data_IF_948358082245
#
_entry.id   IF_948358082245
#
_cell.length_a   1.000
_cell.length_b   1.000
_cell.length_c   1.000
_cell.angle_alpha   90.00
_cell.angle_beta   90.00
_cell.angle_gamma   90.00
#
_symmetry.space_group_name_H-M   'P 1'
#
loop_
_entity.id
_entity.type
_entity.pdbx_description
1 polymer ?
#
# COMPACT_ATOMS: atom_id res chain seq x y z
N UNK A 1 17.60 -0.01 7.91
CA UNK A 1 16.90 1.51 8.02
C UNK A 1 16.09 1.46 7.36
N UNK A 2 14.45 1.44 7.27
CA UNK A 2 13.39 2.20 6.11
C UNK A 2 13.81 3.39 5.49
N UNK A 3 13.26 3.28 4.12
CA UNK A 3 13.86 4.84 3.71
C UNK A 3 12.40 5.58 4.42
N UNK A 4 11.72 5.41 4.92
CA UNK A 4 10.54 5.91 5.89
C UNK A 4 10.98 6.77 6.96
N UNK A 5 11.60 6.22 7.68
CA UNK A 5 11.94 6.34 8.98
C UNK A 5 12.41 7.85 8.91
N UNK A 6 13.21 8.50 8.05
CA UNK A 6 13.23 9.82 7.99
C UNK A 6 12.25 10.71 8.11
N UNK A 7 10.99 10.40 7.79
CA UNK A 7 10.17 10.99 7.43
C UNK A 7 8.60 10.53 7.60
N UNK A 8 8.79 9.68 8.59
CA UNK A 8 7.43 9.01 9.56
C UNK A 8 6.47 9.93 10.14
N UNK A 9 6.84 11.11 11.03
CA UNK A 9 6.36 12.23 11.62
C UNK A 9 5.54 12.90 10.27
N UNK A 10 6.38 13.19 8.88
CA UNK A 10 5.56 14.01 8.62
C UNK A 10 4.59 13.18 7.53
N UNK A 11 4.28 12.06 7.27
CA UNK A 11 4.12 11.03 6.21
C UNK A 11 2.62 11.14 6.51
N UNK A 12 2.05 11.37 7.25
CA UNK A 12 0.52 11.43 7.26
C UNK A 12 0.38 12.96 6.45
N UNK A 13 0.74 14.10 6.96
CA UNK A 13 0.66 15.39 6.12
C UNK A 13 0.68 14.80 5.02
N UNK A 14 2.28 14.55 4.57
CA UNK A 14 2.26 14.51 2.89
C UNK A 14 1.55 13.81 2.12
N UNK A 15 1.00 12.71 3.02
CA UNK A 15 -0.09 11.64 2.26
C UNK A 15 -1.56 12.10 1.67
N UNK A 16 -1.38 13.37 2.64
CA UNK A 16 -3.16 13.94 2.61
C UNK A 16 -4.20 14.17 2.25
N UNK A 17 -3.48 13.96 0.98
CA UNK A 17 -4.24 14.69 -0.93
C UNK A 17 -4.92 13.01 -1.09
N UNK A 18 -4.73 12.00 -0.21
CA UNK A 18 -5.26 10.88 -1.07
C UNK A 18 -6.54 10.29 0.26
N UNK A 19 -7.43 10.08 0.48
CA UNK A 19 -8.24 9.97 1.34
C UNK A 19 -9.76 8.71 0.75
N UNK A 20 -9.90 8.83 -0.79
CA UNK A 20 -10.76 7.84 -0.68
C UNK A 20 -10.57 6.37 -0.62
N UNK A 21 -8.66 6.13 -0.54
CA UNK A 21 -9.03 4.67 -0.67
C UNK A 21 -8.92 4.64 1.24
N UNK A 22 -9.53 4.86 2.06
CA UNK A 22 -9.99 4.67 3.17
C UNK A 22 -10.75 4.69 3.65
N UNK A 23 -12.16 5.28 2.90
CA UNK A 23 -13.41 4.39 2.86
C UNK A 23 -13.39 3.14 2.00
N UNK A 24 -12.66 2.91 0.89
CA UNK A 24 -12.90 1.60 0.37
C UNK A 24 -12.20 0.43 0.85
N UNK A 25 -11.48 0.33 1.62
CA UNK A 25 -10.43 -0.67 2.44
C UNK A 25 -11.27 -0.42 4.14
N UNK A 26 -11.83 0.25 4.23
CA UNK A 26 -12.57 0.09 5.48
C UNK A 26 -14.07 -0.56 4.96
N UNK A 27 -14.84 0.08 3.44
CA UNK A 27 -15.79 -0.75 3.26
C UNK A 27 -15.41 -2.43 3.04
N UNK A 28 -13.89 -2.96 2.34
CA UNK A 28 -13.67 -4.10 2.19
C UNK A 28 -13.39 -4.72 3.57
N UNK A 29 -13.27 -4.29 4.44
CA UNK A 29 -12.76 -4.58 5.82
C UNK A 29 -14.12 -5.17 6.40
N UNK A 30 -15.05 -4.40 6.37
CA UNK A 30 -16.74 -4.72 6.68
C UNK A 30 -16.99 -6.06 6.09
N UNK A 31 -17.09 -6.31 5.12
CA UNK A 31 -17.89 -6.85 3.66
C UNK A 31 -16.63 -8.46 4.45
N UNK A 32 -15.49 -8.24 4.49
CA UNK A 32 -14.83 -9.68 5.06
C UNK A 32 -15.05 -9.94 6.18
N UNK A 33 -15.86 -9.57 6.99
CA UNK A 33 -16.75 -10.11 8.40
C UNK A 33 -14.77 -9.85 9.47
N UNK A 34 -13.62 -9.70 8.91
CA UNK A 34 -12.78 -9.35 9.68
C UNK A 34 -12.07 -11.20 10.49
N UNK A 35 -10.72 -10.97 10.88
CA UNK A 35 -9.69 -9.96 10.63
C UNK A 35 -8.92 -9.32 9.69
N UNK A 36 -8.36 -8.64 9.75
CA UNK A 36 -7.55 -8.04 8.25
C UNK A 36 -6.01 -8.03 8.41
N UNK A 37 -5.38 -8.36 7.45
CA UNK A 37 -3.85 -8.05 7.33
C UNK A 37 -3.43 -7.17 6.78
N UNK A 38 -2.74 -6.55 7.07
CA UNK A 38 -2.54 -5.11 6.31
C UNK A 38 -0.69 -5.06 6.16
N UNK A 39 -0.59 -5.62 5.00
CA UNK A 39 1.05 -5.11 4.67
C UNK A 39 1.23 -4.14 4.43
N UNK A 40 2.94 -4.10 5.15
CA UNK A 40 3.07 -2.29 5.06
C UNK A 40 2.24 -1.06 5.53
N UNK A 41 1.77 -1.46 6.69
CA UNK A 41 0.69 -1.09 7.46
C UNK A 41 0.88 1.01 7.33
N UNK A 42 2.54 0.85 7.87
CA UNK A 42 3.06 2.37 7.61
C UNK A 42 3.03 3.26 8.78
N UNK A 43 1.87 4.27 8.99
CA UNK A 43 1.38 5.09 10.16
C UNK A 43 0.29 4.20 10.56
N UNK A 44 -0.35 3.36 10.18
CA UNK A 44 -1.93 3.03 10.59
C UNK A 44 -2.67 3.72 9.53
N UNK A 45 -2.76 4.24 8.87
CA UNK A 45 -3.26 5.32 8.26
C UNK A 45 -5.09 4.80 7.48
N UNK A 46 -4.63 3.71 7.50
CA UNK A 46 -5.84 2.63 6.59
C UNK A 46 -6.09 1.93 8.12
N UNK A 47 -5.28 0.96 9.17
CA UNK A 47 -5.18 0.29 9.97
C UNK A 47 -6.36 0.70 10.86
N UNK A 48 -5.89 1.49 11.56
CA UNK A 48 -6.89 2.90 12.58
C UNK A 48 -8.08 3.31 12.36
N UNK A 49 -8.47 3.61 11.08
CA UNK A 49 -10.11 3.99 10.64
C UNK A 49 -11.13 2.18 10.63
N UNK A 50 -10.23 0.96 10.16
CA UNK A 50 -10.49 0.14 10.17
C UNK A 50 -10.47 -0.81 11.49
N UNK A 51 -9.61 -0.58 12.05
CA UNK A 51 -10.18 -0.86 13.75
C UNK A 51 -11.24 0.25 14.62
N UNK A 52 -11.41 1.19 14.08
CA UNK A 52 -12.70 2.47 14.60
C UNK A 52 -13.88 1.76 13.86
N UNK A 53 -13.94 0.58 12.94
CA UNK A 53 -15.11 0.46 12.36
C UNK A 53 -15.39 -0.81 12.90
N UNK A 54 -14.54 -1.54 14.07
CA UNK A 54 -14.48 -2.31 14.91
C UNK A 54 -13.53 -3.70 14.57
N UNK A 55 -13.67 -3.87 13.18
CA UNK A 55 -12.63 -4.62 12.98
C UNK A 55 -10.86 -4.88 13.29
N UNK A 56 -10.68 -6.08 13.59
CA UNK A 56 -9.30 -5.88 14.46
C UNK A 56 -8.35 -5.89 13.18
N UNK A 57 -7.29 -5.47 13.27
CA UNK A 57 -6.00 -5.69 12.34
C UNK A 57 -4.72 -5.77 12.44
N UNK A 58 -4.01 -6.65 11.60
CA UNK A 58 -2.61 -7.45 12.00
C UNK A 58 -1.67 -6.84 10.88
N UNK A 59 -0.90 -5.84 11.50
CA UNK A 59 -0.12 -4.63 10.36
C UNK A 59 1.24 -5.10 10.15
N UNK A 60 1.53 -5.03 9.50
CA UNK A 60 3.25 -5.38 9.50
C UNK A 60 3.70 -4.39 8.50
N UNK A 61 5.07 -3.67 8.82
CA UNK A 61 5.52 -2.49 8.02
C UNK A 61 7.26 -2.96 8.08
N UNK A 62 8.02 -2.59 7.79
CA UNK A 62 9.59 -2.88 7.91
C UNK A 62 10.11 -1.34 8.69
N UNK A 63 9.39 -0.36 8.76
CA UNK A 63 9.83 0.32 9.66
C UNK A 63 9.49 1.06 11.11
N UNK A 64 10.24 0.64 11.77
CA UNK A 64 10.01 0.73 13.52
C UNK A 64 9.42 1.90 13.87
N UNK A 65 10.12 3.19 13.17
CA UNK A 65 9.24 4.52 13.44
C UNK A 65 8.02 4.17 12.84
N UNK A 66 7.21 4.27 11.54
CA UNK A 66 6.58 3.89 11.10
C UNK A 66 5.05 3.07 11.84
N UNK A 67 5.63 2.05 12.38
CA UNK A 67 4.78 1.53 13.66
C UNK A 67 4.83 1.81 15.06
N UNK A 68 5.89 3.05 15.04
CA UNK A 68 5.66 3.73 16.55
C UNK A 68 4.62 4.84 16.42
N UNK A 69 4.72 5.70 14.87
CA UNK A 69 3.47 6.30 14.79
C UNK A 69 1.86 5.62 15.04
N UNK A 70 1.85 4.60 14.27
CA UNK A 70 0.89 3.96 14.39
C UNK A 70 0.04 3.55 15.28
N UNK A 71 1.17 2.85 16.36
CA UNK A 71 0.92 2.57 18.08
C UNK A 71 0.24 3.83 18.39
N UNK A 72 0.79 5.08 18.66
CA UNK A 72 0.68 6.08 18.89
C UNK A 72 -0.95 6.55 18.18
N UNK A 73 -1.10 6.97 17.33
CA UNK A 73 -2.71 6.95 16.54
C UNK A 73 -3.57 6.06 17.30
N UNK A 74 -3.64 4.90 16.96
CA UNK A 74 -4.48 4.09 17.99
C UNK A 74 -4.71 3.76 18.92
N UNK A 75 -3.52 4.50 19.55
CA UNK A 75 -3.73 4.91 21.31
C UNK A 75 -4.54 6.27 20.98
N UNK A 76 -4.28 6.80 20.44
CA UNK A 76 -5.24 8.71 20.61
C UNK A 76 -6.54 8.35 20.37
N UNK A 77 -6.87 7.37 19.29
CA UNK A 77 -8.07 6.47 18.38
C UNK A 77 -9.30 5.22 19.89
N UNK A 78 -8.42 5.04 20.41
CA UNK A 78 -8.69 4.16 21.95
C UNK A 78 -8.91 3.46 21.05
N UNK A 79 -8.49 2.58 19.70
CA UNK A 79 -8.78 1.22 18.97
C UNK A 79 -7.18 0.10 19.30
N UNK A 80 -6.40 0.74 20.21
CA UNK A 80 -4.75 -0.38 19.91
C UNK A 80 -5.21 -1.45 20.67
N UNK A 81 -6.23 -2.09 21.22
CA UNK A 81 -6.67 -3.56 21.43
C UNK A 81 -7.37 -3.97 20.19
N UNK A 82 -7.30 -3.37 18.88
CA UNK A 82 -7.87 -4.22 17.77
C UNK A 82 -6.85 -3.79 16.45
N UNK A 83 -5.74 -3.22 17.23
CA UNK A 83 -4.37 -3.19 16.36
C UNK A 83 -3.02 -3.62 16.74
N UNK A 84 -2.81 -4.79 16.06
CA UNK A 84 -1.70 -5.88 16.51
C UNK A 84 -0.56 -5.36 15.02
N UNK A 85 0.52 -5.19 15.93
CA UNK A 85 1.82 -4.31 15.26
C UNK A 85 3.34 -5.08 15.22
N UNK A 86 3.35 -6.04 13.73
CA UNK A 86 4.91 -6.32 13.61
C UNK A 86 5.89 -5.89 13.22
N UNK A 87 7.17 -5.71 12.98
CA UNK A 87 8.17 -5.29 12.83
C UNK A 87 8.67 -5.80 11.87
N UNK A 88 8.87 -6.22 10.25
CA UNK A 88 9.14 -7.36 9.38
C UNK A 88 8.77 -6.78 7.92
N UNK A 89 8.79 -7.85 6.99
CA UNK A 89 9.01 -7.52 5.78
C UNK A 89 7.86 -8.26 4.76
N UNK A 90 6.99 -7.29 3.97
CA UNK A 90 6.05 -7.95 3.63
C UNK A 90 6.29 -8.93 2.84
N UNK A 91 7.48 -8.86 2.45
CA UNK A 91 7.68 -10.56 1.72
C UNK A 91 7.82 -11.86 2.68
N UNK A 92 8.19 -11.49 3.95
CA UNK A 92 8.02 -12.98 4.66
C UNK A 92 7.36 -12.09 6.06
N UNK A 93 6.69 -12.12 5.99
CA UNK A 93 5.72 -11.47 7.44
C UNK A 93 6.11 -12.32 8.72
N UNK A 94 5.78 -12.22 9.48
CA UNK A 94 5.99 -12.64 10.77
C UNK A 94 4.48 -12.55 11.30
N UNK A 95 3.73 -13.52 10.56
CA UNK A 95 1.85 -13.63 10.35
C UNK A 95 2.10 -15.09 10.71
N UNK A 96 0.90 -15.67 11.17
CA UNK A 96 1.23 -17.12 11.09
C UNK A 96 -0.47 -17.32 11.29
N UNK A 97 -1.75 -16.31 11.52
CA UNK A 97 -2.63 -16.57 11.49
C UNK A 97 -3.31 -16.17 10.28
N UNK A 98 -4.45 -17.20 9.42
CA UNK A 98 -5.27 -16.78 8.15
C UNK A 98 -6.07 -15.98 8.21
N UNK A 99 -6.34 -15.11 7.74
CA UNK A 99 -7.70 -13.70 7.93
C UNK A 99 -8.43 -14.72 6.21
N UNK A 100 -9.74 -13.93 6.47
CA UNK A 100 -10.18 -13.76 5.27
C UNK A 100 -9.72 -12.83 4.29
N UNK A 101 -9.29 -11.39 4.61
CA UNK A 101 -8.75 -10.17 3.50
C UNK A 101 -7.83 -9.97 4.12
N UNK A 102 -6.66 -9.73 3.56
CA UNK A 102 -5.37 -9.12 3.20
C UNK A 102 -5.33 -8.01 2.40
N UNK A 103 -4.59 -7.06 3.21
CA UNK A 103 -4.51 -5.59 1.89
C UNK A 103 -3.07 -5.08 1.55
N UNK A 104 -2.99 -4.28 0.90
CA UNK A 104 -1.41 -3.63 0.82
C UNK A 104 -1.68 -2.25 0.02
N UNK A 105 -1.93 -1.06 0.92
CA UNK A 105 -2.59 -0.28 0.20
C UNK A 105 -1.42 0.74 0.17
N UNK A 106 -1.64 2.32 -0.68
CA UNK A 106 -0.80 2.83 -0.90
C UNK A 106 0.21 2.51 -1.85
N UNK A 107 -0.02 1.73 -2.87
CA UNK A 107 0.70 1.44 -3.81
C UNK A 107 2.44 0.59 -3.47
N UNK A 108 2.57 0.11 -2.39
CA UNK A 108 3.29 -0.66 -1.79
C UNK A 108 4.14 -1.22 -2.56
N UNK A 109 3.02 -1.97 -2.93
CA UNK A 109 4.33 -3.32 -3.75
C UNK A 109 5.20 -2.77 -5.07
N UNK A 110 4.98 -0.92 -5.28
CA UNK A 110 5.71 -0.96 -6.30
C UNK A 110 7.26 -0.80 -5.40
N UNK A 111 7.38 -0.75 -4.54
CA UNK A 111 8.89 -0.46 -3.70
C UNK A 111 9.62 -1.95 -3.81
N UNK A 112 8.78 -2.96 -4.61
CA UNK A 112 9.89 -4.07 -5.08
C UNK A 112 9.94 -3.98 -6.93
N UNK A 113 11.29 -3.73 -6.58
CA UNK A 113 12.19 -3.82 -7.40
C UNK A 113 12.50 -4.46 -8.95
N UNK A 114 11.83 -5.78 -8.44
CA UNK A 114 11.82 -7.01 -9.29
C UNK A 114 10.43 -7.80 -9.42
N UNK A 115 9.85 -7.98 -10.54
CA UNK A 115 9.35 -9.27 -10.66
C UNK A 115 9.25 -10.37 -9.70
N UNK A 116 10.31 -10.52 -9.32
CA UNK A 116 10.85 -11.91 -8.08
C UNK A 116 9.89 -11.70 -6.70
N UNK A 117 10.64 -10.01 -6.41
CA UNK A 117 10.24 -9.84 -5.13
C UNK A 117 8.37 -9.56 -4.96
N UNK A 118 8.53 -8.81 -6.26
CA UNK A 118 6.62 -8.98 -6.31
C UNK A 118 6.18 -10.08 -6.30
N UNK A 119 6.13 -11.22 -6.41
CA UNK A 119 5.93 -12.62 -6.49
C UNK A 119 6.14 -13.30 -5.10
N UNK A 120 7.33 -13.24 -4.57
CA UNK A 120 7.32 -13.14 -3.40
C UNK A 120 6.19 -12.43 -2.43
N UNK A 121 5.85 -11.01 -2.31
CA UNK A 121 4.92 -10.70 -1.49
C UNK A 121 3.68 -10.79 -2.17
N UNK A 122 3.50 -11.36 -3.31
CA UNK A 122 2.08 -12.30 -3.29
C UNK A 122 2.01 -13.57 -2.94
N UNK A 123 2.83 -14.36 -2.77
CA UNK A 123 3.12 -15.36 -2.14
C UNK A 123 3.05 -15.42 -0.40
N UNK A 124 3.52 -14.30 0.21
CA UNK A 124 3.10 -14.68 1.34
C UNK A 124 1.62 -13.46 1.46
N UNK A 125 1.23 -12.85 0.81
CA UNK A 125 -0.08 -12.83 0.80
C UNK A 125 -1.09 -13.41 0.80
N UNK A 126 -0.90 -14.49 -0.38
CA UNK A 126 -1.87 -15.89 -0.43
C UNK A 126 -1.39 -16.74 0.80
N UNK A 127 -0.41 -16.87 1.49
CA UNK A 127 -0.03 -18.10 2.58
C UNK A 127 -1.25 -17.14 3.75
N UNK A 128 -0.94 -16.06 3.62
CA UNK A 128 -2.04 -15.57 4.94
C UNK A 128 -3.51 -15.69 4.77
N UNK A 129 -3.86 -15.64 3.86
CA UNK A 129 -5.20 -16.08 3.09
C UNK A 129 -6.27 -17.34 3.78
N UNK A 130 -7.56 -17.37 4.39
CA UNK A 130 -8.27 -18.38 4.41
C UNK A 130 -8.47 -18.74 3.06
N UNK A 131 -8.99 -19.98 2.92
CA UNK A 131 -9.58 -20.50 1.68
C UNK A 131 -10.63 -19.80 1.20
N UNK A 132 -10.82 -19.25 -0.32
CA UNK A 132 -11.79 -18.04 -0.93
C UNK A 132 -11.51 -16.59 -0.14
N UNK A 133 -10.34 -16.72 0.83
CA UNK A 133 -10.25 -15.21 1.15
C UNK A 133 -9.86 -13.98 0.18
N UNK A 134 -9.65 -13.08 0.10
CA UNK A 134 -9.41 -12.05 -0.98
C UNK A 134 -7.94 -11.29 -0.69
N UNK A 135 -7.53 -10.62 -1.64
CA UNK A 135 -6.21 -9.60 -1.34
C UNK A 135 -6.67 -8.64 -2.21
N UNK A 136 -6.71 -7.22 -1.61
CA UNK A 136 -7.41 -6.34 -2.21
C UNK A 136 -5.93 -5.56 -1.86
N UNK A 137 -5.27 -4.76 -3.62
CA UNK A 137 -4.44 -3.64 -3.25
C UNK A 137 -4.28 -2.48 -4.30
N UNK A 138 -3.57 -1.08 -4.45
CA UNK A 138 -3.70 -0.34 -5.30
C UNK A 138 -2.48 -0.40 -5.92
N UNK A 139 -2.07 -0.34 -7.27
CA UNK A 139 -0.77 -0.22 -7.98
C UNK A 139 -1.09 1.71 -8.73
N UNK A 140 -0.07 1.68 -9.55
CA UNK A 140 -0.28 2.45 -11.00
C UNK A 140 0.59 2.12 -12.28
N UNK A 141 0.21 2.84 -12.95
CA UNK A 141 1.06 3.10 -14.49
C UNK A 141 1.20 4.08 -14.89
N UNK A 142 2.38 4.99 -15.01
CA UNK A 142 1.85 6.75 -15.05
C UNK A 142 1.42 6.53 -16.66
N UNK A 143 0.84 7.75 -16.37
CA UNK A 143 0.36 8.69 -17.71
C UNK A 143 1.46 9.15 -18.24
N UNK A 144 1.68 9.60 -19.88
CA UNK A 144 2.33 10.82 -20.18
C UNK A 144 2.54 11.65 -20.00
N UNK A 145 0.96 12.24 -19.49
CA UNK A 145 0.67 13.47 -18.63
C UNK A 145 1.42 13.54 -17.26
N UNK A 146 1.16 12.85 -17.00
CA UNK A 146 1.92 12.35 -15.58
C UNK A 146 3.64 12.85 -15.22
N UNK A 147 3.96 12.43 -16.35
CA UNK A 147 5.64 12.29 -16.72
C UNK A 147 5.94 13.86 -17.19
N UNK A 148 5.44 14.26 -18.07
CA UNK A 148 5.30 15.52 -18.77
C UNK A 148 5.08 16.42 -17.38
N UNK A 149 4.22 16.59 -16.80
CA UNK A 149 3.98 17.77 -15.91
C UNK A 149 4.54 17.65 -14.11
N UNK A 150 5.09 16.40 -13.99
CA UNK A 150 6.34 16.25 -12.72
C UNK A 150 7.54 16.23 -12.97
N UNK A 151 8.44 15.34 -13.70
CA UNK A 151 9.30 14.94 -14.15
C UNK A 151 10.41 16.12 -13.56
N UNK A 152 11.33 15.44 -12.87
CA UNK A 152 12.27 16.76 -12.43
C UNK A 152 12.17 17.62 -11.44
N UNK A 153 10.94 17.67 -11.18
CA UNK A 153 9.79 19.12 -10.73
C UNK A 153 10.14 18.84 -9.03
N UNK A 154 10.43 19.80 -8.20
CA UNK A 154 9.99 20.34 -6.84
C UNK A 154 8.62 20.56 -6.82
N UNK A 155 7.27 20.14 -6.23
CA UNK A 155 6.11 20.52 -5.85
C UNK A 155 6.07 20.65 -4.53
N UNK A 156 5.25 21.84 -3.75
CA UNK A 156 5.02 21.75 -2.61
C UNK A 156 3.59 21.18 -2.06
N UNK A 157 3.63 19.84 -1.65
CA UNK A 157 2.51 18.96 -1.70
C UNK A 157 1.53 19.55 -0.49
N UNK A 158 2.42 19.75 0.84
CA UNK A 158 2.14 20.25 2.11
C UNK A 158 2.74 21.65 2.51
N UNK A 159 2.38 22.90 3.10
CA UNK A 159 3.39 24.02 3.74
C UNK A 159 4.49 23.36 4.06
N UNK A 160 5.56 23.68 3.12
CA UNK A 160 7.08 22.71 3.77
C UNK A 160 7.77 21.85 3.70
N UNK A 161 6.55 21.11 3.09
CA UNK A 161 6.77 19.33 2.13
C UNK A 161 6.80 19.81 0.99
N UNK A 162 8.01 19.14 0.20
CA UNK A 162 8.20 18.94 -1.06
C UNK A 162 8.34 17.70 -1.76
N UNK A 163 7.72 17.36 -2.46
CA UNK A 163 7.84 15.91 -3.37
C UNK A 163 8.81 16.20 -4.83
N UNK A 164 9.34 15.46 -5.46
CA UNK A 164 10.17 15.79 -6.51
C UNK A 164 9.91 14.40 -7.12
N UNK A 165 9.43 13.57 -8.56
CA UNK A 165 9.38 12.77 -9.30
C UNK A 165 10.67 12.80 -10.28
N UNK A 166 11.34 11.71 -10.38
CA UNK A 166 12.22 11.82 -11.50
C UNK A 166 12.40 10.40 -12.34
N UNK A 167 11.39 10.10 -13.02
CA UNK A 167 10.93 9.06 -14.17
C UNK A 167 11.96 8.48 -14.79
N UNK A 168 12.04 7.14 -15.07
CA UNK A 168 12.77 6.24 -15.80
C UNK A 168 11.66 5.55 -16.52
N UNK A 169 11.13 6.37 -17.84
CA UNK A 169 10.12 5.23 -18.47
C UNK A 169 11.11 3.85 -18.74
N UNK A 170 12.18 4.42 -19.43
CA UNK A 170 13.06 2.81 -19.93
C UNK A 170 12.82 1.61 -19.19
N UNK A 171 13.37 2.03 -17.78
CA UNK A 171 13.79 1.14 -16.46
C UNK A 171 12.29 1.05 -15.78
N UNK A 172 11.37 1.59 -16.04
CA UNK A 172 9.49 1.93 -15.07
C UNK A 172 10.08 2.02 -13.78
N UNK A 173 10.79 3.31 -13.63
CA UNK A 173 11.44 3.77 -12.36
C UNK A 173 10.67 5.16 -12.25
N UNK A 174 10.30 4.92 -11.11
CA UNK A 174 9.92 6.70 -10.36
C UNK A 174 10.90 6.24 -9.18
N UNK A 175 11.69 7.60 -9.18
CA UNK A 175 12.80 8.43 -8.10
C UNK A 175 11.75 9.36 -7.62
N UNK A 176 11.04 8.87 -6.28
CA UNK A 176 10.69 10.02 -5.36
C UNK A 176 11.06 10.43 -4.01
N UNK A 177 11.34 11.75 -4.29
CA UNK A 177 12.24 12.52 -3.21
C UNK A 177 11.36 13.34 -2.41
N UNK A 178 11.17 12.83 -1.14
CA UNK A 178 10.74 13.78 -0.64
C UNK A 178 11.78 14.80 0.40
N UNK A 179 11.09 16.18 0.62
CA UNK A 179 12.16 17.32 1.42
C UNK A 179 11.11 17.61 2.15
N UNK A 180 11.28 17.79 3.93
CA UNK A 180 10.84 18.54 4.60
C UNK A 180 11.74 19.73 5.37
N UNK A 181 12.19 20.79 5.84
CA UNK A 181 12.64 21.13 6.57
C UNK A 181 14.51 20.71 6.50
N UNK A 182 15.57 20.47 7.35
CA UNK A 182 16.79 19.61 6.39
C UNK A 182 16.79 17.85 6.21
N UNK A 183 15.39 17.44 6.10
CA UNK A 183 15.25 16.27 5.97
C UNK A 183 15.00 16.09 4.37
N UNK A 184 15.67 14.96 3.95
CA UNK A 184 15.29 14.53 2.38
C UNK A 184 15.30 12.88 2.50
N UNK A 185 14.93 12.20 1.69
CA UNK A 185 14.91 10.93 1.24
C UNK A 185 14.08 10.86 0.03
N UNK A 186 14.27 9.56 -0.61
CA UNK A 186 14.16 9.25 -1.88
C UNK A 186 13.95 7.50 -1.73
N UNK A 187 13.03 6.95 -2.64
CA UNK A 187 13.08 5.98 -2.77
C UNK A 187 12.38 5.36 -4.01
N UNK A 188 12.56 4.01 -4.64
CA UNK A 188 12.14 4.01 -6.16
C UNK A 188 10.85 3.54 -5.93
N UNK A 189 9.89 3.48 -6.90
CA UNK A 189 8.37 2.74 -7.48
C UNK A 189 8.35 2.18 -8.58
N UNK A 190 8.62 0.90 -8.97
CA UNK A 190 8.45 -0.13 -10.10
C UNK A 190 7.51 -0.08 -10.56
N UNK A 191 6.90 0.33 -11.47
CA UNK A 191 5.83 -0.13 -11.66
C UNK A 191 5.42 -1.37 -13.22
N UNK A 192 4.40 -1.71 -13.28
CA UNK A 192 4.11 -2.87 -14.12
C UNK A 192 3.37 -2.75 -14.78
N UNK A 193 2.22 -2.99 -15.87
CA UNK A 193 1.73 -3.03 -16.98
C UNK A 193 0.20 -3.44 -16.40
N UNK A 194 -0.63 -3.42 -16.97
CA UNK A 194 -1.70 -4.52 -16.41
C UNK A 194 -1.61 -6.01 -16.76
N UNK A 195 -1.68 -6.39 -17.72
CA UNK A 195 -1.42 -7.74 -18.52
C UNK A 195 0.07 -8.31 -17.40
N UNK A 196 0.90 -7.48 -17.13
CA UNK A 196 1.91 -7.60 -16.52
C UNK A 196 1.53 -8.55 -14.92
N UNK A 197 0.75 -7.34 -14.64
CA UNK A 197 0.21 -7.24 -13.14
C UNK A 197 -0.69 -8.81 -13.10
N UNK A 198 -1.56 -9.19 -14.14
CA UNK A 198 -2.02 -10.22 -14.37
C UNK A 198 -1.02 -12.34 -14.52
N UNK A 199 -0.07 -11.58 -15.05
CA UNK A 199 0.75 -12.96 -14.85
C UNK A 199 1.02 -13.40 -13.69
N UNK A 200 1.27 -12.04 -13.21
CA UNK A 200 2.36 -12.04 -11.75
C UNK A 200 1.13 -12.85 -10.54
N UNK A 201 -0.48 -12.06 -10.95
CA UNK A 201 -0.96 -12.60 -9.80
C UNK A 201 -1.62 -14.14 -10.29
N UNK A 202 -1.41 -14.60 -11.29
CA UNK A 202 -1.85 -15.67 -11.92
C UNK A 202 -0.33 -16.24 -10.97
N UNK A 203 0.67 -16.42 -11.12
CA UNK A 203 1.55 -17.23 -10.71
C UNK A 203 1.95 -17.21 -9.14
N UNK A 204 1.25 -16.02 -8.58
CA UNK A 204 1.03 -16.21 -6.87
C UNK A 204 -0.28 -16.89 -6.36
N UNK A 205 -1.14 -17.66 -7.58
CA UNK A 205 -2.03 -17.86 -6.98
C UNK A 205 -3.37 -17.25 -6.45
N UNK A 206 -3.62 -16.19 -7.26
CA UNK A 206 -4.78 -15.86 -7.23
C UNK A 206 -5.73 -15.59 -8.81
N UNK A 207 -6.74 -15.24 -8.25
CA UNK A 207 -7.51 -15.31 -9.48
C UNK A 207 -7.93 -13.80 -8.97
N UNK A 208 -7.97 -13.15 -10.35
CA UNK A 208 -8.44 -11.61 -10.65
C UNK A 208 -10.53 -11.61 -10.98
N UNK A 209 -10.79 -10.89 -9.78
CA UNK A 209 -12.49 -10.77 -9.41
C UNK A 209 -12.27 -9.72 -9.73
N UNK A 210 -11.86 -8.37 -9.85
CA UNK A 210 -12.01 -7.16 -10.13
C UNK A 210 -11.09 -6.02 -10.33
N UNK A 211 -11.29 -4.99 -10.99
CA UNK A 211 -10.18 -4.20 -11.40
C UNK A 211 -10.93 -2.95 -11.51
N UNK A 212 -10.47 -1.84 -10.47
CA UNK A 212 -10.89 -0.75 -10.89
C UNK A 212 -10.07 0.25 -11.22
N UNK A 213 -10.54 1.51 -12.23
CA UNK A 213 -9.80 2.40 -12.04
C UNK A 213 -9.45 3.64 -10.95
N UNK A 214 -10.05 3.46 -9.93
CA UNK A 214 -10.00 4.58 -9.27
C UNK A 214 -10.97 3.63 -7.77
N UNK A 215 -10.66 4.44 -6.48
CA UNK A 215 -11.02 3.56 -5.38
C UNK A 215 -12.94 3.87 -5.05
N UNK A 216 -13.47 4.79 -5.90
CA UNK A 216 -14.67 4.98 -6.29
C UNK A 216 -15.51 3.65 -7.04
N UNK A 217 -14.66 2.67 -7.64
CA UNK A 217 -15.00 1.78 -8.18
C UNK A 217 -15.42 1.28 -9.70
N UNK A 218 -14.81 2.79 -9.69
CA UNK A 218 -15.20 3.18 -11.52
C UNK A 218 -14.33 1.94 -12.31
N UNK A 219 -15.00 1.45 -13.54
CA UNK A 219 -14.40 0.03 -14.13
C UNK A 219 -12.93 0.50 -14.33
N UNK A 220 -11.84 0.10 -14.75
CA UNK A 220 -11.00 0.38 -15.30
C UNK A 220 -10.50 0.24 -16.87
N UNK A 221 -10.74 1.80 -17.37
CA UNK A 221 -10.36 1.99 -18.67
C UNK A 221 -9.38 2.11 -19.59
N UNK A 222 -8.17 1.18 -18.98
CA UNK A 222 -6.71 1.83 -19.39
C UNK A 222 -5.90 3.07 -18.68
N UNK A 223 -6.67 3.48 -17.47
CA UNK A 223 -5.79 4.62 -16.71
C UNK A 223 -4.92 4.38 -16.17
N UNK A 224 -4.56 5.33 -15.53
CA UNK A 224 -2.99 4.99 -14.44
C UNK A 224 -3.50 4.07 -13.12
N UNK A 225 -4.50 4.56 -12.82
CA UNK A 225 -4.51 3.57 -10.91
C UNK A 225 -5.04 2.32 -11.39
N UNK A 226 -4.76 1.59 -10.86
CA UNK A 226 -5.30 -0.10 -10.51
C UNK A 226 -5.61 -0.55 -9.12
N UNK A 227 -7.13 -0.73 -9.14
CA UNK A 227 -7.15 -0.87 -7.68
C UNK A 227 -7.57 -2.34 -8.09
N UNK A 228 -7.26 -3.26 -7.51
CA UNK A 228 -7.33 -5.16 -7.08
C UNK A 228 -7.93 -5.58 -6.09
N UNK A 229 -9.50 -6.29 -7.02
CA UNK A 229 -10.07 -7.49 -6.19
C UNK A 229 -9.48 -9.05 -6.36
N UNK A 230 -8.49 -9.54 -5.60
CA UNK A 230 -7.84 -10.88 -5.95
C UNK A 230 -8.77 -11.92 -4.91
N UNK A 231 -8.95 -13.22 -5.39
CA UNK A 231 -9.39 -14.80 -4.73
C UNK A 231 -8.66 -15.42 -4.55
N UNK A 232 -8.26 -15.53 -3.43
CA UNK A 232 -6.81 -17.00 -3.20
C UNK A 232 -7.43 -17.72 -3.91
N UNK A 233 -6.95 -18.59 -4.85
CA UNK A 233 -6.91 -19.88 -5.44
C UNK A 233 -6.70 -21.39 -4.49
N UNK A 234 -7.21 -22.08 -5.00
CA UNK A 234 -7.14 -23.49 -3.99
C UNK A 234 -5.71 -24.04 -4.40
#
# INVERSE_FOLDING_TARGET
MSYYDPIARIYDPWSRSVTEDVEFYVEAALASGGPVVELAVGTGRIAVPIAEAGIRVIGVDLSQRMLDVAREQARERGVEHLVELHHGDLCDPPIHERVPLVICPFRSLLHMAGTGEKLAALRAAHALLEPDGRFVFDVFAPSREDIEETDGRWLEREPGIFERADWDEPGRTLTLSVRSDDVVTSFGLHWLSRPEWDDLLDAGGFEVEEVWGWFDRRPFADEEDMVFSCRRRA
#
